data_IF_236629760531
#
_entry.id   IF_236629760531
#
_cell.length_a   1.000
_cell.length_b   1.000
_cell.length_c   1.000
_cell.angle_alpha   90.00
_cell.angle_beta   90.00
_cell.angle_gamma   90.00
#
_symmetry.space_group_name_H-M   'P 1'
#
loop_
_entity.id
_entity.type
_entity.pdbx_description
1 polymer ?
#
# COMPACT_ATOMS: atom_id res chain seq x y z
N UNK A 1 7.27 15.25 -14.17
CA UNK A 1 7.54 14.20 -13.35
C UNK A 1 6.92 13.61 -12.46
N UNK A 2 6.87 12.48 -13.09
CA UNK A 2 5.77 11.72 -11.98
C UNK A 2 6.01 11.53 -10.49
N UNK A 3 5.55 11.22 -9.66
CA UNK A 3 4.77 11.41 -8.17
C UNK A 3 5.50 10.24 -7.40
N UNK A 4 6.09 9.92 -6.92
CA UNK A 4 6.49 8.75 -6.87
C UNK A 4 5.80 8.57 -4.93
N UNK A 5 4.88 8.35 -4.62
CA UNK A 5 4.12 7.58 -3.16
C UNK A 5 4.64 5.85 -2.58
N UNK A 6 5.10 5.77 -1.68
CA UNK A 6 5.37 4.92 -0.70
C UNK A 6 4.46 4.25 0.30
N UNK A 7 4.46 2.92 0.78
CA UNK A 7 3.16 2.74 1.17
C UNK A 7 3.36 3.44 3.05
N UNK A 8 4.18 3.74 3.56
CA UNK A 8 4.47 4.13 4.35
C UNK A 8 3.46 5.70 4.39
N UNK A 9 4.22 6.44 3.38
CA UNK A 9 2.90 8.00 3.06
C UNK A 9 1.42 7.49 2.54
N UNK A 10 1.25 6.60 1.77
CA UNK A 10 -0.01 6.62 1.97
C UNK A 10 -0.77 6.03 3.65
N UNK A 11 -0.34 5.41 4.23
CA UNK A 11 -0.89 4.60 5.91
C UNK A 11 -0.78 6.47 6.42
N UNK A 12 0.58 6.90 6.39
CA UNK A 12 0.23 8.27 7.29
C UNK A 12 -0.55 8.88 7.29
N UNK A 13 -0.52 8.88 5.69
CA UNK A 13 -1.70 10.09 5.27
C UNK A 13 -3.17 9.85 5.63
N UNK A 14 -3.73 8.76 5.87
CA UNK A 14 -4.93 8.59 6.66
C UNK A 14 -4.28 8.01 7.73
N UNK A 15 -4.05 8.19 8.55
CA UNK A 15 -3.83 8.07 10.23
C UNK A 15 -3.61 6.26 10.16
N UNK A 16 -3.23 5.30 9.24
CA UNK A 16 -2.76 3.69 9.68
C UNK A 16 -1.61 3.87 9.41
N UNK A 17 -0.95 2.49 10.44
CA UNK A 17 0.27 2.17 10.84
C UNK A 17 0.76 1.82 9.56
N UNK A 18 1.93 2.21 9.05
CA UNK A 18 2.71 2.02 8.41
C UNK A 18 3.13 0.18 8.36
N UNK A 19 3.34 -0.32 8.93
CA UNK A 19 3.82 -1.73 9.31
C UNK A 19 2.31 -3.07 9.14
N UNK A 20 1.89 -2.25 9.71
CA UNK A 20 0.35 -2.76 9.22
C UNK A 20 -0.56 -3.15 8.12
N UNK A 21 0.23 -1.92 7.46
CA UNK A 21 -0.41 -1.66 5.83
C UNK A 21 0.94 -2.63 5.17
N UNK A 22 1.78 -2.91 5.16
CA UNK A 22 3.22 -3.59 4.77
C UNK A 22 2.62 -4.69 4.82
N UNK A 23 2.36 -5.05 6.10
CA UNK A 23 1.96 -6.67 6.24
C UNK A 23 0.58 -7.35 5.36
N UNK A 24 -0.09 -6.42 5.28
CA UNK A 24 -1.26 -6.23 4.46
C UNK A 24 -0.97 -6.26 2.89
N UNK A 25 -0.10 -5.93 2.52
CA UNK A 25 0.47 -5.29 1.08
C UNK A 25 1.26 -6.67 1.13
N UNK A 26 1.82 -6.93 1.66
CA UNK A 26 2.78 -8.47 1.86
C UNK A 26 1.93 -9.94 1.78
N UNK A 27 0.84 -9.82 2.22
CA UNK A 27 -0.27 -11.03 2.47
C UNK A 27 -1.15 -11.04 1.25
N UNK A 28 -1.06 -9.20 0.50
CA UNK A 28 -1.67 -9.79 -1.13
C UNK A 28 -0.96 -10.40 -2.01
N UNK A 29 0.37 -10.73 -1.99
CA UNK A 29 1.42 -11.23 -3.10
C UNK A 29 0.91 -10.97 -4.35
N UNK A 30 1.16 -9.65 -4.67
CA UNK A 30 1.25 -9.22 -5.92
C UNK A 30 2.08 -9.48 -7.17
N UNK A 31 1.69 -9.79 -8.48
CA UNK A 31 2.58 -10.56 -9.20
C UNK A 31 3.96 -9.22 -9.49
N UNK A 32 3.61 -8.17 -9.76
CA UNK A 32 4.51 -7.11 -9.89
C UNK A 32 5.49 -6.78 -8.66
N UNK A 33 5.69 -7.25 -7.27
CA UNK A 33 6.04 -6.57 -6.68
C UNK A 33 7.32 -7.36 -5.90
N UNK A 34 8.52 -7.77 -6.19
CA UNK A 34 9.36 -8.37 -5.38
C UNK A 34 9.48 -8.30 -3.86
N UNK A 35 9.54 -9.43 -3.04
CA UNK A 35 9.69 -9.34 -1.70
C UNK A 35 10.74 -8.56 -1.11
N UNK A 36 11.50 -8.11 -1.63
CA UNK A 36 12.46 -7.17 -1.25
C UNK A 36 12.64 -5.91 -1.34
N UNK A 37 11.75 -5.63 -2.22
CA UNK A 37 11.41 -3.88 -2.89
C UNK A 37 10.91 -3.27 -1.93
N UNK A 38 11.42 -2.05 -1.71
CA UNK A 38 10.79 -0.73 -1.31
C UNK A 38 9.21 -0.87 -1.85
N UNK A 39 8.06 -0.69 -1.18
CA UNK A 39 6.63 -0.43 -1.63
C UNK A 39 6.25 0.79 -2.31
N UNK A 40 7.43 1.15 -3.12
CA UNK A 40 7.52 2.32 -3.71
C UNK A 40 6.57 2.38 -5.21
N UNK A 41 5.45 3.32 -5.47
CA UNK A 41 5.18 3.21 -6.83
C UNK A 41 4.79 4.63 -7.38
N UNK A 42 4.59 4.66 -8.58
CA UNK A 42 4.19 5.99 -9.18
C UNK A 42 2.80 6.07 -8.81
N UNK A 43 2.49 7.59 -8.25
CA UNK A 43 0.64 8.01 -7.89
C UNK A 43 0.35 7.95 -9.12
N UNK A 44 -1.43 7.23 -9.00
CA UNK A 44 -2.11 7.05 -10.30
C UNK A 44 -1.49 6.02 -11.15
N UNK A 45 -0.67 5.19 -11.39
CA UNK A 45 -0.42 3.50 -11.67
C UNK A 45 -1.31 2.82 -11.21
N UNK A 46 -1.53 1.89 -12.04
CA UNK A 46 -1.94 0.51 -11.52
C UNK A 46 -1.85 -0.34 -10.21
N UNK A 47 -0.29 0.17 -9.81
CA UNK A 47 0.23 -0.38 -8.39
C UNK A 47 -0.10 0.75 -7.33
N UNK A 48 -0.36 1.76 -7.93
CA UNK A 48 -0.87 2.98 -6.43
C UNK A 48 -2.63 2.06 -6.23
N UNK A 49 -2.96 1.95 -7.55
CA UNK A 49 -4.74 1.59 -6.93
C UNK A 49 -4.85 0.46 -6.45
N UNK A 50 -4.00 -0.56 -6.69
CA UNK A 50 -3.77 -2.30 -5.93
C UNK A 50 -3.41 -2.02 -4.37
N UNK A 51 -2.61 -0.99 -4.37
CA UNK A 51 -1.94 -0.48 -2.79
C UNK A 51 -3.30 -0.04 -2.22
N UNK A 52 -3.64 1.16 -2.72
CA UNK A 52 -4.69 2.05 -2.12
C UNK A 52 -6.17 0.79 -1.79
N UNK A 53 -6.60 -0.51 -2.68
CA UNK A 53 -7.36 -1.89 -2.45
C UNK A 53 -7.35 -2.50 -1.30
N UNK A 54 -5.77 -2.66 -1.07
CA UNK A 54 -5.73 -3.39 0.23
C UNK A 54 -5.61 -2.07 1.61
N UNK A 55 -5.38 -1.27 1.45
CA UNK A 55 -5.93 -0.52 2.59
C UNK A 55 -7.08 -0.30 2.66
N UNK A 56 -8.07 0.11 1.65
CA UNK A 56 -9.30 0.24 2.09
C UNK A 56 -9.73 -1.13 2.73
N UNK A 57 -9.39 -2.25 2.35
CA UNK A 57 -9.39 -3.94 2.58
C UNK A 57 -8.98 -3.65 4.13
N UNK A 58 -7.65 -3.40 4.78
CA UNK A 58 -7.25 -3.23 5.65
C UNK A 58 -8.23 -1.95 6.80
N UNK A 59 -8.50 -0.65 6.36
CA UNK A 59 -9.41 -0.20 7.14
C UNK A 59 -10.81 -0.50 7.48
N UNK A 60 -11.54 -1.29 6.17
CA UNK A 60 -12.84 -2.11 6.50
C UNK A 60 -12.79 -3.34 7.82
N UNK A 61 -11.13 -4.00 7.84
CA UNK A 61 -10.85 -5.08 8.90
C UNK A 61 -10.85 -4.40 10.38
N UNK A 62 -10.57 -3.19 10.18
CA UNK A 62 -10.04 -2.66 11.39
C UNK A 62 -11.39 -1.49 12.29
N UNK A 63 -12.18 -1.55 11.24
CA UNK A 63 -13.92 -1.09 11.52
C UNK A 63 -14.90 -2.74 11.97
N UNK A 64 -14.58 -3.74 12.06
CA UNK A 64 -15.34 -4.65 12.52
C UNK A 64 -15.07 -6.22 13.68
#
# INVERSE_FOLDING_TARGET
>A
MPKLTNAADMARSIGVDPDAFRQALRSAKFPWHKRDNDWIVELDSPEHSSMRTVLVTLLRRKKA
#
